data_IF_522631230346
#
_entry.id   IF_522631230346
#
_cell.length_a   1.000
_cell.length_b   1.000
_cell.length_c   1.000
_cell.angle_alpha   90.00
_cell.angle_beta   90.00
_cell.angle_gamma   90.00
#
_symmetry.space_group_name_H-M   'P 1'
#
loop_
_entity.id
_entity.type
_entity.pdbx_description
1 polymer ?
#
# COMPACT_ATOMS: atom_id res chain seq x y z
N UNK A 1 -12.44 -21.39 -10.76
CA UNK A 1 -12.24 -20.28 -10.93
C UNK A 1 -13.32 -19.97 -12.47
N UNK A 2 -13.91 -20.86 -12.93
CA UNK A 2 -14.79 -20.64 -14.16
C UNK A 2 -15.89 -21.25 -13.79
N UNK A 3 -16.08 -22.18 -12.74
CA UNK A 3 -17.94 -22.56 -12.10
C UNK A 3 -18.57 -21.08 -11.77
N UNK A 4 -18.20 -20.59 -10.62
CA UNK A 4 -18.79 -19.06 -9.76
C UNK A 4 -18.44 -18.45 -10.98
N UNK A 5 -17.48 -17.69 -11.54
CA UNK A 5 -17.86 -17.04 -12.44
C UNK A 5 -18.95 -16.76 -13.49
N UNK A 6 -19.41 -18.45 -13.83
CA UNK A 6 -20.37 -18.99 -15.03
C UNK A 6 -21.50 -18.70 -14.21
N UNK A 7 -21.76 -19.49 -13.45
CA UNK A 7 -22.67 -19.35 -12.31
C UNK A 7 -23.74 -17.44 -12.52
N UNK A 8 -22.49 -16.97 -12.14
CA UNK A 8 -22.92 -15.64 -11.96
C UNK A 8 -23.48 -14.89 -13.04
N UNK A 9 -22.97 -15.34 -14.04
CA UNK A 9 -23.05 -14.65 -15.89
C UNK A 9 -24.93 -15.49 -16.16
N UNK A 10 -25.09 -16.76 -15.21
CA UNK A 10 -25.89 -17.30 -15.16
C UNK A 10 -27.31 -17.20 -14.73
N UNK A 11 -26.85 -15.91 -13.91
CA UNK A 11 -27.85 -15.40 -12.36
C UNK A 11 -28.08 -16.20 -11.70
N UNK A 12 -27.37 -17.60 -11.32
CA UNK A 12 -27.09 -18.33 -10.11
C UNK A 12 -26.29 -17.94 -9.21
N UNK A 13 -26.57 -16.65 -8.95
CA UNK A 13 -25.43 -16.61 -7.69
C UNK A 13 -25.22 -17.22 -6.52
N UNK A 14 -26.00 -17.74 -6.00
CA UNK A 14 -26.03 -18.74 -4.95
C UNK A 14 -24.94 -19.68 -4.91
N UNK A 15 -25.89 -20.35 -5.72
CA UNK A 15 -24.72 -21.30 -6.29
C UNK A 15 -23.15 -20.86 -6.75
N UNK A 16 -23.00 -19.73 -7.25
CA UNK A 16 -21.67 -18.89 -7.60
C UNK A 16 -21.06 -19.34 -5.97
N UNK A 17 -21.64 -18.61 -5.36
CA UNK A 17 -21.37 -18.10 -3.97
C UNK A 17 -20.75 -19.71 -3.22
N UNK A 18 -21.81 -20.30 -3.29
CA UNK A 18 -21.28 -21.55 -2.53
C UNK A 18 -20.00 -22.75 -3.24
N UNK A 19 -19.98 -22.38 -4.27
CA UNK A 19 -18.44 -23.26 -4.85
C UNK A 19 -17.11 -22.16 -4.71
N UNK A 20 -17.63 -20.76 -4.68
CA UNK A 20 -16.90 -19.66 -4.34
C UNK A 20 -16.06 -19.89 -2.67
N UNK A 21 -16.86 -19.64 -1.55
CA UNK A 21 -16.69 -20.05 -0.45
C UNK A 21 -15.95 -21.76 -0.38
N UNK A 22 -16.85 -22.78 -0.88
CA UNK A 22 -16.41 -24.29 -1.53
C UNK A 22 -14.55 -23.57 -1.71
N UNK A 23 -13.94 -23.43 -2.29
CA UNK A 23 -12.96 -23.35 -3.12
C UNK A 23 -12.30 -22.88 -2.16
N UNK A 24 -12.54 -21.54 -1.54
CA UNK A 24 -11.48 -20.83 -0.78
C UNK A 24 -11.01 -21.71 0.07
N UNK A 25 -11.74 -22.59 1.28
CA UNK A 25 -12.07 -23.82 2.43
C UNK A 25 -10.68 -24.97 1.78
N UNK A 26 -11.00 -25.34 0.21
CA UNK A 26 -10.05 -25.97 -0.43
C UNK A 26 -9.17 -25.65 -0.83
N UNK A 27 -8.50 -24.40 -0.94
CA UNK A 27 -7.37 -23.78 -1.28
C UNK A 27 -5.76 -23.59 -0.21
N UNK A 28 -6.56 -23.84 0.79
CA UNK A 28 -5.46 -23.53 1.90
C UNK A 28 -4.91 -22.04 1.92
N UNK A 29 -3.23 -22.33 2.20
CA UNK A 29 -2.71 -20.82 2.53
C UNK A 29 -2.93 -20.07 1.18
N UNK A 30 -3.25 -20.65 -0.46
CA UNK A 30 -2.67 -20.07 -1.56
C UNK A 30 -4.12 -19.52 -1.83
N UNK A 31 -4.78 -18.69 -1.25
CA UNK A 31 -6.48 -17.97 -1.65
C UNK A 31 -6.22 -17.23 -2.87
N UNK A 32 -7.00 -17.83 -3.90
CA UNK A 32 -7.01 -16.76 -5.62
C UNK A 32 -7.89 -15.51 -4.59
N UNK A 33 -7.23 -14.32 -5.02
CA UNK A 33 -7.34 -13.15 -4.94
C UNK A 33 -8.84 -12.68 -5.58
N UNK A 34 -9.28 -13.28 -7.15
CA UNK A 34 -10.34 -13.26 -7.58
C UNK A 34 -11.32 -14.08 -7.10
N UNK A 35 -11.40 -14.92 -6.57
CA UNK A 35 -12.26 -15.81 -5.85
C UNK A 35 -12.70 -14.64 -4.73
N UNK A 36 -11.85 -13.86 -3.67
CA UNK A 36 -12.00 -13.42 -2.92
C UNK A 36 -13.15 -11.69 -3.31
N UNK A 37 -12.73 -11.54 -3.86
CA UNK A 37 -13.31 -10.11 -5.16
C UNK A 37 -14.78 -10.78 -5.04
N UNK A 38 -15.08 -11.57 -5.94
CA UNK A 38 -15.98 -12.41 -6.29
C UNK A 38 -16.95 -12.21 -4.66
N UNK A 39 -16.85 -12.88 -4.01
CA UNK A 39 -17.37 -13.23 -2.46
C UNK A 39 -18.00 -11.90 -2.11
N UNK A 40 -16.62 -10.54 -2.04
CA UNK A 40 -16.85 -9.57 -1.06
C UNK A 40 -18.13 -8.95 -2.32
N UNK A 41 -18.14 -8.41 -3.25
CA UNK A 41 -19.27 -8.00 -4.68
C UNK A 41 -20.39 -8.96 -4.12
N UNK A 42 -20.26 -10.10 -4.11
CA UNK A 42 -21.32 -10.69 -4.00
C UNK A 42 -22.40 -10.54 -2.66
N UNK A 43 -21.68 -10.70 -1.71
CA UNK A 43 -21.98 -10.84 -0.36
C UNK A 43 -22.71 -9.11 -0.08
N UNK A 44 -21.67 -8.56 -0.53
CA UNK A 44 -22.29 -6.71 -0.62
C UNK A 44 -23.35 -6.61 -1.13
N UNK A 45 -23.74 -7.19 -2.34
CA UNK A 45 -25.05 -7.53 -3.08
C UNK A 45 -26.43 -8.29 -2.14
N UNK A 46 -26.08 -8.97 -1.73
CA UNK A 46 -27.18 -9.42 -0.69
C UNK A 46 -27.72 -8.41 0.67
N UNK A 47 -26.41 -7.28 1.12
CA UNK A 47 -26.40 -6.92 2.46
C UNK A 47 -25.65 -7.91 3.63
N UNK A 48 -24.93 -8.67 3.12
CA UNK A 48 -24.51 -9.82 4.28
C UNK A 48 -22.96 -9.32 4.52
N UNK A 49 -23.04 -8.06 5.00
CA UNK A 49 -21.76 -7.08 5.62
C UNK A 49 -20.79 -7.96 6.18
N UNK A 50 -21.43 -8.02 7.10
CA UNK A 50 -20.16 -8.93 8.11
C UNK A 50 -19.22 -10.42 7.53
N UNK A 51 -19.96 -10.86 5.99
CA UNK A 51 -19.03 -11.79 5.47
C UNK A 51 -18.42 -11.07 4.36
N UNK A 52 -18.90 -9.62 3.88
CA UNK A 52 -18.06 -8.99 2.77
C UNK A 52 -16.64 -8.32 3.46
N UNK A 53 -16.45 -8.19 4.84
CA UNK A 53 -15.97 -7.24 5.73
C UNK A 53 -14.92 -8.24 5.78
N UNK A 54 -15.39 -9.41 6.10
CA UNK A 54 -14.30 -11.03 6.35
C UNK A 54 -13.45 -11.60 5.19
N UNK A 55 -13.71 -11.35 3.98
CA UNK A 55 -13.10 -11.68 3.08
C UNK A 55 -12.82 -9.97 2.37
N UNK A 56 -12.86 -8.84 2.81
CA UNK A 56 -12.08 -8.08 2.66
C UNK A 56 -10.92 -7.88 3.26
N UNK A 57 -11.22 -8.53 4.82
CA UNK A 57 -10.06 -8.88 5.58
C UNK A 57 -9.11 -9.86 5.65
N UNK A 58 -9.39 -11.01 5.02
CA UNK A 58 -8.84 -12.08 4.35
C UNK A 58 -7.31 -11.99 2.85
N UNK A 59 -8.52 -10.97 2.22
CA UNK A 59 -7.71 -10.37 0.96
C UNK A 59 -6.92 -9.29 1.18
N UNK A 60 -6.94 -8.75 2.48
CA UNK A 60 -5.97 -7.50 2.67
C UNK A 60 -4.77 -8.72 3.54
N UNK A 61 -4.82 -9.59 4.01
CA UNK A 61 -3.86 -10.03 5.08
C UNK A 61 -2.76 -10.83 4.22
N UNK A 62 -3.72 -11.34 2.81
CA UNK A 62 -2.73 -12.56 1.92
C UNK A 62 -1.30 -11.44 1.32
N UNK A 63 -1.71 -9.89 1.08
CA UNK A 63 -1.07 -9.30 0.93
C UNK A 63 -0.92 -7.86 0.85
N UNK A 64 -0.64 -7.16 2.21
CA UNK A 64 -1.19 -5.72 2.73
C UNK A 64 -0.31 -4.88 1.79
N UNK A 65 -0.83 -3.83 1.82
CA UNK A 65 0.22 -2.86 1.28
C UNK A 65 -1.27 -1.50 1.05
N UNK A 66 -0.82 -0.51 0.12
CA UNK A 66 -1.80 0.81 -0.10
C UNK A 66 -2.53 0.22 -1.26
N UNK A 67 -2.35 -0.53 -1.49
CA UNK A 67 -3.46 -0.23 -2.79
C UNK A 67 -4.60 -1.49 -2.06
N UNK A 68 -4.54 -2.51 -1.54
CA UNK A 68 -5.26 -3.49 -0.78
C UNK A 68 -5.78 -2.91 0.06
N UNK A 69 -5.36 -1.79 1.29
CA UNK A 69 -5.63 -0.48 2.37
C UNK A 69 -6.82 -0.09 1.71
N UNK A 70 -6.52 0.32 0.47
CA UNK A 70 -7.73 1.43 -0.30
C UNK A 70 -9.05 0.69 -0.75
N UNK A 71 -8.49 -0.31 -1.51
CA UNK A 71 -9.64 -2.02 -1.86
C UNK A 71 -10.32 -2.81 -0.17
N UNK A 72 -9.87 -2.89 0.66
CA UNK A 72 -10.77 -2.60 2.07
C UNK A 72 -11.29 -1.21 2.70
N UNK A 73 -10.69 0.30 2.53
CA UNK A 73 -11.61 0.76 2.88
C UNK A 73 -12.98 0.96 1.95
N UNK A 74 -12.90 0.96 0.69
CA UNK A 74 -14.74 0.82 -0.16
C UNK A 74 -14.99 -0.56 0.32
N UNK A 75 -14.58 -1.68 0.44
CA UNK A 75 -15.91 -1.91 1.15
C UNK A 75 -16.10 -1.89 2.67
N UNK A 76 -15.25 -1.31 3.14
CA UNK A 76 -15.75 -1.10 4.96
C UNK A 76 -16.69 0.48 4.58
N UNK A 77 -16.66 1.46 3.96
CA UNK A 77 -17.27 2.50 3.59
C UNK A 77 -18.54 2.12 2.97
N UNK A 78 -18.93 1.05 2.27
CA UNK A 78 -19.95 0.43 2.43
C UNK A 78 -20.99 -0.40 2.90
N UNK A 79 -20.35 -1.09 3.56
CA UNK A 79 -20.79 -1.55 5.92
C UNK A 79 -21.02 -0.91 6.31
N UNK A 80 -20.53 0.59 6.53
CA UNK A 80 -20.40 1.49 7.38
C UNK A 80 -19.19 0.98 8.29
N UNK A 81 -18.17 0.45 8.21
CA UNK A 81 -17.22 0.16 8.81
C UNK A 81 -16.28 0.95 8.61
N UNK A 82 -16.16 2.03 8.08
CA UNK A 82 -14.63 2.52 7.93
C UNK A 82 -13.45 2.81 8.48
N UNK A 83 -14.28 3.46 9.88
CA UNK A 83 -13.21 4.25 10.98
C UNK A 83 -12.61 2.88 11.39
N UNK A 84 -13.33 1.66 11.85
CA UNK A 84 -12.81 0.89 12.53
C UNK A 84 -11.93 -0.55 11.49
N UNK A 85 -12.28 -0.73 10.50
CA UNK A 85 -11.28 -1.10 9.70
C UNK A 85 -10.03 -0.40 9.30
N UNK A 86 -10.32 0.61 9.32
CA UNK A 86 -9.06 1.84 9.02
C UNK A 86 -7.90 1.60 10.23
N UNK A 87 -8.58 1.52 11.45
CA UNK A 87 -7.88 1.51 12.77
C UNK A 87 -7.00 0.12 12.79
N UNK A 88 -7.79 -1.04 12.39
CA UNK A 88 -7.83 -1.97 12.20
C UNK A 88 -6.51 -2.80 11.56
N UNK A 89 -6.88 -2.31 9.90
CA UNK A 89 -5.42 -2.06 8.85
C UNK A 89 -4.04 -1.74 9.23
N UNK A 90 -4.46 0.01 9.68
CA UNK A 90 -3.09 0.67 10.15
C UNK A 90 -2.64 -0.12 11.22
N UNK A 91 -2.91 -0.42 11.92
CA UNK A 91 -2.17 -1.38 13.53
C UNK A 91 -1.88 -2.71 12.85
N UNK A 92 -2.09 -3.40 11.71
CA UNK A 92 -1.71 -4.51 11.19
C UNK A 92 -0.38 -4.56 10.31
N UNK A 93 -0.69 -3.17 9.62
CA UNK A 93 0.67 -2.78 8.90
C UNK A 93 1.28 -2.00 9.77
N UNK A 94 1.58 -1.61 10.68
CA UNK A 94 2.57 -1.49 12.13
C UNK A 94 3.29 -2.38 13.21
N UNK A 95 2.42 -3.33 12.86
CA UNK A 95 2.63 -5.19 13.20
C UNK A 95 4.12 -5.83 12.61
N UNK A 96 3.71 -5.58 11.37
CA UNK A 96 4.08 -6.22 10.39
C UNK A 96 5.88 -5.27 10.39
N UNK A 97 5.58 -3.54 10.39
CA UNK A 97 7.06 -2.66 10.07
C UNK A 97 7.84 -3.14 10.80
N UNK A 98 7.13 -3.39 12.90
CA UNK A 98 8.38 -3.86 13.80
C UNK A 98 8.63 -4.97 13.72
N UNK A 99 7.42 -6.09 13.20
CA UNK A 99 8.35 -7.59 12.55
C UNK A 99 9.65 -7.38 11.80
N UNK A 100 9.16 -6.71 10.62
CA UNK A 100 10.46 -6.46 10.05
C UNK A 100 11.66 -5.64 10.48
N UNK A 101 11.30 -4.73 11.04
CA UNK A 101 12.49 -3.90 11.75
C UNK A 101 13.21 -4.35 12.97
N UNK A 102 12.38 -5.21 13.48
CA UNK A 102 12.87 -6.30 14.82
C UNK A 102 14.01 -7.16 13.78
N UNK A 103 13.90 -7.55 12.88
CA UNK A 103 14.54 -8.67 12.72
C UNK A 103 15.93 -8.66 11.83
N UNK A 104 16.97 -9.06 12.58
CA UNK A 104 18.21 -8.62 12.08
C UNK A 104 18.72 -9.76 10.91
N UNK A 105 18.14 -10.23 10.04
CA UNK A 105 18.49 -11.57 9.24
C UNK A 105 18.80 -10.31 7.67
N UNK A 106 19.81 -10.69 7.72
CA UNK A 106 20.45 -9.43 6.53
C UNK A 106 20.01 -10.61 5.38
N UNK A 107 19.10 -10.90 5.27
CA UNK A 107 17.86 -11.47 3.53
C UNK A 107 16.99 -11.06 3.38
N UNK A 108 16.76 -9.51 3.52
CA UNK A 108 15.64 -8.87 2.60
C UNK A 108 16.27 -9.05 1.27
N UNK A 109 15.48 -9.95 0.58
CA UNK A 109 15.54 -9.44 -1.14
C UNK A 109 15.70 -8.07 -1.45
N UNK A 110 16.61 -8.08 -1.89
CA UNK A 110 16.53 -6.37 -2.48
C UNK A 110 15.38 -5.85 -3.14
N UNK A 111 14.73 -6.81 -3.74
CA UNK A 111 12.89 -6.49 -4.39
C UNK A 111 11.60 -6.35 -3.52
N UNK A 112 11.71 -6.87 -2.27
CA UNK A 112 11.04 -6.71 -1.43
C UNK A 112 10.71 -5.23 -0.53
N UNK A 113 9.84 -4.53 -1.01
CA UNK A 113 9.67 -3.24 -0.86
C UNK A 113 9.26 -3.34 0.89
N UNK A 114 9.78 -2.07 1.48
CA UNK A 114 9.06 -2.41 3.03
C UNK A 114 8.05 -2.04 3.27
N UNK A 115 7.37 -2.88 4.48
CA UNK A 115 5.72 -2.27 4.44
C UNK A 115 5.72 -0.39 5.13
N UNK A 116 6.76 -0.23 5.95
CA UNK A 116 6.87 1.25 5.70
C UNK A 116 6.22 1.95 4.91
N UNK A 117 7.28 1.72 3.58
CA UNK A 117 6.76 2.25 2.15
C UNK A 117 5.16 2.51 1.78
N UNK A 118 4.30 1.26 2.48
CA UNK A 118 3.27 1.11 2.43
C UNK A 118 2.46 1.82 3.00
N UNK A 119 2.96 2.45 4.49
CA UNK A 119 2.08 3.05 5.16
C UNK A 119 2.96 4.41 4.51
N UNK A 120 3.62 4.97 4.33
CA UNK A 120 4.16 6.42 4.11
C UNK A 120 2.60 6.70 2.69
N UNK A 121 2.98 5.68 1.64
CA UNK A 121 1.86 5.80 0.82
C UNK A 121 0.23 6.31 0.95
N UNK A 122 0.19 5.46 2.30
CA UNK A 122 -1.22 5.08 2.57
C UNK A 122 -1.80 6.74 3.12
N UNK A 123 -0.51 7.37 4.23
CA UNK A 123 -0.77 8.29 4.65
C UNK A 123 -0.81 9.66 3.74
N UNK A 124 -0.11 9.61 2.58
CA UNK A 124 0.49 10.24 1.52
C UNK A 124 -1.06 10.38 0.70
N UNK A 125 -1.85 9.62 0.65
CA UNK A 125 -2.89 9.53 -0.39
C UNK A 125 -4.05 9.90 0.60
N UNK A 126 -4.46 9.96 1.98
CA UNK A 126 -4.98 10.35 2.88
C UNK A 126 -4.77 11.68 3.01
N UNK A 127 -3.83 12.39 2.07
CA UNK A 127 -2.98 13.83 2.46
C UNK A 127 -2.75 14.29 4.19
N UNK A 128 -2.19 13.45 5.07
CA UNK A 128 -1.94 13.61 6.30
C UNK A 128 -0.08 13.27 5.92
N UNK A 129 -0.04 14.88 5.63
CA UNK A 129 1.65 14.72 5.26
C UNK A 129 2.34 14.89 6.74
N UNK A 130 1.91 15.27 8.08
CA UNK A 130 2.42 15.03 8.66
C UNK A 130 2.76 13.95 9.57
N UNK A 131 1.81 12.96 8.98
CA UNK A 131 1.91 11.55 9.76
C UNK A 131 2.66 10.96 8.58
N UNK A 132 2.85 10.80 7.49
CA UNK A 132 3.60 10.36 6.33
C UNK A 132 4.81 10.75 6.26
N UNK A 133 5.38 11.53 6.93
CA UNK A 133 6.73 12.50 7.57
C UNK A 133 6.85 11.64 8.98
N UNK A 134 6.46 11.75 9.80
CA UNK A 134 7.03 10.66 10.89
C UNK A 134 6.98 9.04 10.63
N UNK A 135 6.15 8.61 9.66
CA UNK A 135 6.09 7.56 9.17
C UNK A 135 7.63 7.22 8.57
N UNK A 136 7.85 8.37 7.93
CA UNK A 136 9.24 7.79 7.26
C UNK A 136 9.93 8.35 7.51
N UNK A 137 10.41 9.35 8.36
CA UNK A 137 11.78 9.21 9.56
C UNK A 137 11.91 7.88 10.53
N UNK A 138 11.25 7.16 10.70
CA UNK A 138 10.94 6.37 11.85
C UNK A 138 11.48 5.09 11.39
N UNK A 139 11.91 4.97 10.21
CA UNK A 139 12.34 3.77 9.63
C UNK A 139 12.88 3.52 8.52
N UNK A 140 13.61 2.47 7.59
CA UNK A 140 13.97 2.16 6.37
C UNK A 140 12.44 2.48 5.44
N UNK A 141 12.63 3.60 4.41
CA UNK A 141 11.70 3.38 3.37
C UNK A 141 12.13 3.25 2.43
N UNK A 142 11.69 3.06 1.10
CA UNK A 142 12.44 2.38 -0.67
C UNK A 142 12.54 4.15 -1.11
N UNK A 143 13.74 4.00 -1.51
CA UNK A 143 14.72 5.23 -2.20
C UNK A 143 13.61 5.94 -3.20
N UNK A 144 12.87 5.56 -4.58
CA UNK A 144 11.68 5.37 -5.24
C UNK A 144 10.93 6.53 -4.24
N UNK A 145 10.12 7.04 -3.08
CA UNK A 145 9.24 7.63 -2.23
C UNK A 145 10.43 9.08 -1.46
N UNK A 146 11.42 8.77 -1.27
CA UNK A 146 12.10 10.09 -1.01
C UNK A 146 11.95 11.53 -2.02
N UNK A 147 12.12 11.28 -3.42
CA UNK A 147 11.74 12.10 -4.21
C UNK A 147 10.19 12.82 -3.95
N UNK A 148 9.50 12.16 -3.49
CA UNK A 148 8.00 12.80 -3.70
C UNK A 148 7.87 13.30 -1.99
N UNK A 149 8.40 12.52 -1.58
CA UNK A 149 8.34 13.07 -0.25
C UNK A 149 9.06 14.43 0.19
N UNK A 150 10.23 14.47 -0.06
CA UNK A 150 10.84 16.05 -0.73
C UNK A 150 10.11 16.68 -1.13
N UNK A 151 9.23 17.11 -2.17
CA UNK A 151 8.54 17.65 -3.06
C UNK A 151 7.13 17.86 -2.44
N UNK A 152 6.68 16.75 -1.31
CA UNK A 152 5.89 17.57 -0.50
C UNK A 152 6.03 18.14 0.60
N UNK A 153 7.35 18.27 1.51
CA UNK A 153 7.89 18.46 2.28
C UNK A 153 8.31 20.03 1.69
N UNK A 154 8.58 20.17 0.50
CA UNK A 154 9.18 21.66 0.17
C UNK A 154 8.21 22.71 0.08
N UNK A 155 6.85 22.20 0.12
CA UNK A 155 5.95 23.00 0.32
C UNK A 155 5.06 23.93 1.69
N UNK A 156 5.72 22.84 2.68
CA UNK A 156 5.53 23.48 4.49
C UNK A 156 6.51 23.64 4.77
N UNK A 157 7.76 22.59 4.33
CA UNK A 157 9.19 22.82 5.06
C UNK A 157 10.11 23.20 4.46
N UNK A 158 10.71 23.73 3.45
CA UNK A 158 11.88 23.37 2.55
C UNK A 158 12.74 22.98 3.23
N UNK A 159 13.26 23.07 4.49
CA UNK A 159 15.01 22.81 4.73
C UNK A 159 15.15 21.55 5.08
N UNK A 160 13.90 20.73 5.31
CA UNK A 160 13.63 19.34 5.65
C UNK A 160 13.52 18.71 3.94
N UNK A 161 12.95 19.14 3.06
CA UNK A 161 13.12 18.94 1.54
C UNK A 161 14.47 19.10 1.09
N UNK A 162 15.36 20.11 1.54
CA UNK A 162 16.90 20.01 0.95
C UNK A 162 17.30 19.14 1.71
N UNK A 163 17.28 18.47 2.93
CA UNK A 163 17.98 17.53 3.51
C UNK A 163 18.17 16.66 2.79
N UNK A 164 16.92 16.19 2.31
CA UNK A 164 16.51 15.00 1.59
C UNK A 164 17.17 14.84 0.24
N UNK A 165 16.57 16.20 -0.49
CA UNK A 165 17.65 16.33 -1.84
C UNK A 165 18.93 16.11 -1.53
N UNK A 166 19.55 16.77 -0.80
CA UNK A 166 21.17 16.24 -0.56
C UNK A 166 21.77 15.10 -0.61
N UNK A 167 20.66 14.06 0.26
CA UNK A 167 20.97 12.65 0.36
C UNK A 167 20.24 12.27 -0.82
N UNK A 168 19.79 12.34 -1.62
CA UNK A 168 19.40 11.64 -2.85
C UNK A 168 20.43 12.23 -3.90
N UNK A 169 21.30 13.22 -4.11
CA UNK A 169 21.87 13.81 -4.98
C UNK A 169 23.31 12.65 -5.42
N UNK A 170 23.89 12.00 -3.83
CA UNK A 170 24.72 11.15 -4.68
C UNK A 170 23.96 9.54 -5.69
N UNK A 171 22.97 9.25 -4.70
CA UNK A 171 22.54 8.07 -5.03
C UNK A 171 21.76 7.96 -6.70
N UNK A 172 21.42 9.04 -7.10
CA UNK A 172 20.86 9.91 -8.78
C UNK A 172 22.29 9.80 -9.35
N UNK A 173 23.73 10.66 -8.94
CA UNK A 173 24.60 10.68 -9.64
C UNK A 173 25.38 9.64 -9.68
N UNK A 174 25.13 8.11 -8.97
CA UNK A 174 25.22 7.23 -8.53
C UNK A 174 24.79 6.42 -9.73
N UNK A 175 23.65 6.59 -10.25
CA UNK A 175 22.90 5.59 -11.05
C UNK A 175 23.06 6.59 -12.71
N UNK A 176 23.25 7.97 -12.55
CA UNK A 176 23.60 8.44 -13.59
C UNK A 176 24.84 8.02 -14.46
N UNK A 177 25.92 7.81 -13.41
CA UNK A 177 27.10 6.95 -14.26
C UNK A 177 27.27 6.21 -14.76
N UNK A 178 25.93 5.20 -14.33
CA UNK A 178 25.95 3.72 -14.82
C UNK A 178 25.48 3.53 -16.21
N UNK A 179 24.71 5.44 -16.95
CA UNK A 179 23.91 5.16 -17.97
C UNK A 179 24.16 6.16 -18.46
N UNK A 180 25.00 7.36 -18.04
CA UNK A 180 25.43 8.85 -18.48
C UNK A 180 24.03 9.69 -18.57
N UNK A 181 23.12 9.48 -17.36
CA UNK A 181 22.00 10.03 -17.59
C UNK A 181 21.84 10.61 -16.17
N UNK A 182 22.69 12.18 -15.80
CA UNK A 182 22.49 13.31 -14.78
C UNK A 182 21.39 14.09 -14.69
N UNK A 183 20.10 13.57 -15.73
CA UNK A 183 18.67 14.34 -15.59
C UNK A 183 18.18 14.69 -14.52
N UNK A 184 18.06 13.67 -13.99
CA UNK A 184 17.60 13.31 -12.12
C UNK A 184 18.18 13.90 -11.23
N UNK A 185 19.59 13.93 -10.88
CA UNK A 185 20.29 14.78 -10.44
C UNK A 185 20.46 16.45 -10.48
N UNK A 186 20.31 16.66 -11.63
CA UNK A 186 20.16 18.33 -12.06
C UNK A 186 18.42 18.81 -11.80
N UNK A 187 17.48 17.82 -12.09
CA UNK A 187 16.58 17.97 -11.20
C UNK A 187 16.32 18.29 -9.74
N UNK A 188 17.09 17.67 -9.45
CA UNK A 188 17.02 17.45 -7.30
C UNK A 188 18.33 18.92 -7.55
N UNK A 189 19.44 19.53 -7.95
CA UNK A 189 19.45 20.42 -7.63
C UNK A 189 18.82 21.74 -7.82
N UNK A 190 18.25 22.23 -9.40
CA UNK A 190 17.29 23.21 -9.41
C UNK A 190 15.99 22.96 -8.65
N UNK A 191 15.51 22.12 -8.09
CA UNK A 191 14.40 22.04 -6.83
C UNK A 191 15.24 22.57 -5.08
N UNK A 192 16.10 22.31 -5.45
CA UNK A 192 16.82 22.56 -4.11
C UNK A 192 17.39 24.33 -4.19
N UNK A 193 17.71 24.62 -4.88
CA UNK A 193 17.66 26.41 -6.10
C UNK A 193 16.37 27.27 -5.54
N UNK A 194 15.27 26.32 -5.85
CA UNK A 194 14.29 26.71 -5.87
C UNK A 194 13.53 27.00 -4.42
N UNK A 195 13.84 26.05 -3.85
CA UNK A 195 13.29 26.37 -2.16
C UNK A 195 13.88 27.37 -1.49
N UNK A 196 15.36 27.30 -1.87
CA UNK A 196 15.82 28.13 -1.59
C UNK A 196 16.02 29.90 -1.58
N UNK A 197 14.94 30.15 -2.85
CA UNK A 197 14.86 31.28 -3.17
C UNK A 197 13.38 31.92 -2.63
N UNK A 198 12.70 31.35 -1.86
CA UNK A 198 11.30 31.80 -1.32
C UNK A 198 11.75 31.79 0.18
#
# INVERSE_FOLDING_TARGET
MLVAELCAKHGRYDEGLAWAEGGLTESGKNVDQRLLDFCIQENLRRGEFAKADAFAWQRFEVRPGAEAFAASMDVASATGQHDMTRERALNHLWSLVRAEEASTKAKRSSWQMPTRTELVKIFLTGRENDTAWKTFCGGPVATTMWATMASIRAKTCPHDAIVLYHRLLPIAAESGTRNARYEEAFGIVRTIGDCGRN
#
